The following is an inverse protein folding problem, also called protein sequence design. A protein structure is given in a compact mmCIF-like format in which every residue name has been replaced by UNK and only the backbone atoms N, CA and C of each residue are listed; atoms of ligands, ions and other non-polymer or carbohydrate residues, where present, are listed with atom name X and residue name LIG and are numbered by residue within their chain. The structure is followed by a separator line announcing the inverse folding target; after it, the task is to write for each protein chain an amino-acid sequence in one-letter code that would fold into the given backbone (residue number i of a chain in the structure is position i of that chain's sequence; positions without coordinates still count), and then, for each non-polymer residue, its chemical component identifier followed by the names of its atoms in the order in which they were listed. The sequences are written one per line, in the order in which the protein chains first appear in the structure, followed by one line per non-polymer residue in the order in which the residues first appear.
data_IF_364640104813
#
_entry.id   IF_364640104813
#
_cell.length_a   1.000
_cell.length_b   1.000
_cell.length_c   1.000
_cell.angle_alpha   90.00
_cell.angle_beta   90.00
_cell.angle_gamma   90.00
#
_symmetry.space_group_name_H-M   'P 1'
#
loop_
_entity.id
_entity.type
_entity.pdbx_description
1 polymer ?
#
# COMPACT_ATOMS: atom_id res chain seq x y z
N UNK A 1 7.87 -20.08 -27.80
CA UNK A 1 8.70 -20.40 -26.55
C UNK A 1 8.82 -19.07 -26.43
N UNK A 2 8.27 -17.97 -25.19
CA UNK A 2 9.04 -16.95 -25.28
C UNK A 2 9.66 -16.43 -23.93
N UNK A 3 10.91 -15.78 -24.28
CA UNK A 3 12.28 -15.44 -23.61
C UNK A 3 11.51 -14.83 -22.53
N UNK A 4 12.14 -15.53 -21.38
CA UNK A 4 11.43 -14.44 -19.99
C UNK A 4 11.99 -13.08 -20.19
N UNK A 5 11.50 -12.22 -20.12
CA UNK A 5 11.35 -10.91 -19.82
C UNK A 5 12.27 -10.62 -18.50
N UNK A 6 13.79 -9.70 -18.88
CA UNK A 6 14.09 -9.31 -17.69
C UNK A 6 13.70 -8.60 -16.41
N UNK A 7 13.61 -8.42 -15.08
CA UNK A 7 13.00 -8.39 -14.33
C UNK A 7 13.34 -6.87 -14.88
N UNK A 8 11.89 -5.83 -14.85
CA UNK A 8 12.02 -4.30 -14.93
C UNK A 8 12.56 -3.85 -13.89
N UNK A 9 13.98 -3.41 -13.29
CA UNK A 9 14.24 -2.13 -12.25
C UNK A 9 13.12 -1.59 -12.08
N UNK A 10 12.73 -1.71 -10.87
CA UNK A 10 11.63 -0.33 -10.32
C UNK A 10 11.57 1.21 -10.16
N UNK A 11 11.05 2.03 -11.17
CA UNK A 11 11.54 3.19 -11.46
C UNK A 11 12.19 3.80 -9.99
N UNK A 12 13.49 4.31 -9.75
CA UNK A 12 14.52 4.46 -8.87
C UNK A 12 13.95 5.29 -7.65
N UNK A 13 13.72 4.74 -6.77
CA UNK A 13 13.84 5.82 -5.73
C UNK A 13 14.50 7.17 -5.61
N UNK A 14 13.84 8.28 -5.47
CA UNK A 14 15.10 9.42 -5.55
C UNK A 14 15.63 9.71 -3.99
N UNK A 15 16.83 9.87 -4.15
CA UNK A 15 17.48 9.99 -2.65
C UNK A 15 17.14 10.96 -1.86
N UNK A 16 16.53 11.27 -0.78
CA UNK A 16 16.40 11.46 0.42
C UNK A 16 14.68 12.14 0.71
N UNK A 17 14.16 11.56 -0.30
CA UNK A 17 12.51 11.70 -0.54
C UNK A 17 11.92 10.68 -0.35
N UNK A 18 10.77 10.59 -0.31
CA UNK A 18 9.67 9.50 -0.22
C UNK A 18 9.30 8.96 -1.62
N UNK A 19 9.02 7.92 -1.50
CA UNK A 19 8.74 7.00 -2.61
C UNK A 19 7.66 6.25 -3.08
N UNK A 20 6.78 6.50 -3.36
CA UNK A 20 5.40 5.67 -3.26
C UNK A 20 4.70 5.03 -3.91
N UNK A 21 4.88 3.87 -4.47
CA UNK A 21 4.26 3.29 -5.17
C UNK A 21 3.04 2.21 -5.00
N UNK A 22 1.95 2.93 -6.22
CA UNK A 22 1.11 2.23 -5.94
C UNK A 22 0.16 2.97 -6.80
N UNK A 23 -1.52 2.86 -6.75
CA UNK A 23 -2.21 3.72 -7.54
C UNK A 23 -3.75 4.20 -6.95
N UNK A 24 -4.36 5.13 -7.70
CA UNK A 24 -5.21 5.41 -7.05
C UNK A 24 -6.78 4.62 -6.66
N UNK A 25 -7.04 3.96 -5.77
CA UNK A 25 -8.34 2.93 -5.15
C UNK A 25 -7.36 2.24 -4.72
N UNK A 26 -5.83 1.77 -4.53
CA UNK A 26 -5.06 1.27 -3.58
C UNK A 26 -4.93 1.60 -2.37
N UNK A 27 -4.31 0.52 -1.31
CA UNK A 27 -3.77 1.07 -0.28
C UNK A 27 -2.99 1.98 0.07
N UNK A 28 -2.37 2.59 -1.36
CA UNK A 28 -1.54 3.80 -1.32
C UNK A 28 -2.12 4.76 -1.11
N UNK A 29 -3.73 5.13 -1.28
CA UNK A 29 -4.13 6.41 -1.65
C UNK A 29 -4.08 6.88 -0.02
N UNK A 30 -4.85 6.14 1.12
CA UNK A 30 -4.41 6.73 2.47
C UNK A 30 -3.19 6.91 2.80
N UNK A 31 -1.92 6.23 2.15
CA UNK A 31 -0.56 7.00 2.59
C UNK A 31 -0.23 7.64 1.94
N UNK A 32 -0.53 7.97 0.47
CA UNK A 32 -0.70 9.28 0.03
C UNK A 32 -1.00 10.76 0.93
N UNK A 33 -2.44 10.47 1.20
CA UNK A 33 -3.32 11.27 2.06
C UNK A 33 -2.62 11.88 3.31
N UNK A 34 -2.05 10.81 3.93
CA UNK A 34 -1.68 10.85 4.83
C UNK A 34 0.03 11.71 4.98
N UNK A 35 1.00 11.41 4.10
CA UNK A 35 2.14 12.22 3.83
C UNK A 35 1.75 13.43 3.24
N UNK A 36 0.36 13.97 2.47
CA UNK A 36 0.08 15.52 2.31
C UNK A 36 -0.43 16.21 3.86
N UNK A 37 -1.33 15.06 4.28
CA UNK A 37 -1.45 15.75 5.45
C UNK A 37 -0.55 16.38 6.86
N UNK A 38 0.47 15.91 6.92
CA UNK A 38 1.76 16.03 7.73
C UNK A 38 2.45 17.03 6.76
N UNK A 39 2.44 17.32 5.88
CA UNK A 39 3.40 18.55 4.93
C UNK A 39 4.68 18.18 4.60
N UNK A 40 4.51 16.26 4.19
CA UNK A 40 5.54 16.15 3.26
C UNK A 40 4.86 16.08 1.74
N UNK A 41 3.39 15.96 1.38
CA UNK A 41 3.71 16.02 0.26
C UNK A 41 4.22 15.99 -1.15
N UNK A 42 5.03 17.58 -1.21
CA UNK A 42 5.96 18.17 -1.94
C UNK A 42 7.35 17.42 -1.80
N UNK A 43 7.59 16.33 -1.06
CA UNK A 43 8.81 15.22 -0.67
C UNK A 43 8.44 13.60 -0.95
N UNK A 44 7.07 13.29 -1.74
CA UNK A 44 6.59 12.06 -2.34
C UNK A 44 6.43 12.22 -3.74
N UNK A 45 7.67 10.95 -4.40
CA UNK A 45 7.58 11.08 -5.64
C UNK A 45 6.42 9.86 -5.70
N UNK A 46 5.57 10.15 -6.31
CA UNK A 46 4.27 8.61 -6.34
C UNK A 46 5.03 7.91 -7.81
N UNK A 47 4.64 6.48 -7.91
CA UNK A 47 4.98 6.02 -8.98
C UNK A 47 3.99 5.01 -9.47
N UNK A 48 2.99 5.27 -10.33
CA UNK A 48 1.95 4.13 -10.80
C UNK A 48 2.36 3.15 -10.78
N UNK A 49 1.34 2.21 -9.92
CA UNK A 49 1.49 0.44 -10.18
C UNK A 49 -0.14 0.05 -9.75
N UNK A 50 -0.73 -0.47 -10.94
CA UNK A 50 -1.80 -1.28 -10.74
C UNK A 50 -1.81 -2.52 -10.79
N UNK A 51 -1.53 -3.18 -9.68
CA UNK A 51 -1.01 -4.59 -9.41
C UNK A 51 -2.30 -5.63 -9.88
N UNK A 52 -3.48 -4.72 -9.85
CA UNK A 52 -4.98 -5.97 -10.39
C UNK A 52 -4.94 -5.71 -11.81
N UNK A 53 -4.15 -5.11 -12.86
CA UNK A 53 -4.15 -5.05 -14.10
C UNK A 53 -3.56 -6.19 -14.66
N UNK A 54 -2.36 -7.01 -14.38
CA UNK A 54 -1.93 -7.87 -14.62
C UNK A 54 -0.79 -8.15 -14.19
N UNK A 55 -0.13 -9.31 -14.45
CA UNK A 55 1.20 -9.91 -14.30
C UNK A 55 2.34 -9.07 -14.23
N UNK A 56 2.45 -7.72 -15.96
CA UNK A 56 2.91 -6.92 -16.32
C UNK A 56 3.31 -5.94 -14.56
N UNK A 57 2.22 -5.90 -14.11
CA UNK A 57 2.03 -4.54 -13.51
C UNK A 57 2.95 -5.31 -12.24
N UNK A 58 2.22 -5.86 -12.11
CA UNK A 58 2.68 -7.04 -10.18
C UNK A 58 4.38 -7.27 -10.28
N UNK A 59 5.20 -7.46 -11.71
CA UNK A 59 6.24 -7.51 -11.88
C UNK A 59 7.17 -6.62 -11.70
N UNK A 60 6.30 -4.89 -12.11
CA UNK A 60 7.27 -3.88 -11.82
C UNK A 60 7.64 -3.76 -10.56
N UNK A 61 6.74 -4.00 -9.64
CA UNK A 61 7.50 -4.27 -7.98
C UNK A 61 8.37 -5.13 -7.71
N UNK A 62 8.11 -6.45 -8.40
CA UNK A 62 8.11 -7.83 -7.85
C UNK A 62 9.88 -7.49 -7.12
N UNK A 63 11.07 -7.05 -7.71
CA UNK A 63 12.07 -6.51 -7.07
C UNK A 63 12.39 -5.63 -5.37
N UNK A 64 11.24 -4.94 -5.27
CA UNK A 64 11.13 -4.31 -4.47
C UNK A 64 10.21 -4.57 -3.35
N UNK A 65 9.18 -5.08 -3.68
CA UNK A 65 8.27 -6.00 -2.51
C UNK A 65 8.28 -7.32 -3.55
N UNK A 66 8.85 -8.44 -3.17
CA UNK A 66 8.45 -10.05 -3.77
C UNK A 66 7.13 -10.48 -3.36
N UNK A 67 6.03 -9.29 -2.50
CA UNK A 67 4.78 -10.21 -2.40
C UNK A 67 4.04 -9.81 -3.71
N UNK A 68 4.56 -8.40 -4.32
CA UNK A 68 3.59 -8.10 -6.00
C UNK A 68 2.86 -7.07 -5.07
N UNK A 69 3.12 -6.45 -4.77
CA UNK A 69 1.58 -6.07 -3.83
C UNK A 69 2.09 -4.16 -3.50
N UNK A 70 0.93 -3.46 -3.88
CA UNK A 70 1.17 -2.23 -3.40
C UNK A 70 -0.06 -1.86 -2.10
N UNK A 71 0.37 -0.97 -1.70
CA UNK A 71 1.63 0.00 -1.10
C UNK A 71 2.62 -0.53 -1.38
N UNK A 72 3.72 0.38 -1.77
CA UNK A 72 5.11 -0.15 -1.16
C UNK A 72 5.76 1.52 -0.95
N UNK A 73 5.92 1.85 0.36
CA UNK A 73 6.73 3.60 0.79
C UNK A 73 7.99 2.96 1.04
N UNK A 74 9.14 3.52 0.00
CA UNK A 74 10.42 3.86 0.30
C UNK A 74 10.63 4.96 1.18
N UNK A 75 11.27 5.00 2.57
CA UNK A 75 11.50 6.32 2.72
C UNK A 75 12.75 6.83 2.61
N UNK A 76 12.95 8.25 3.07
CA UNK A 76 14.30 8.71 2.37
C UNK A 76 15.44 8.25 3.06
N UNK A 77 15.27 7.34 3.50
CA UNK A 77 16.58 6.56 4.30
C UNK A 77 16.94 5.24 3.55
N UNK A 78 16.01 4.93 2.23
CA UNK A 78 15.92 4.09 1.53
C UNK A 78 15.30 2.47 1.93
N UNK A 79 14.71 2.68 3.37
CA UNK A 79 14.30 1.76 4.06
C UNK A 79 12.90 1.63 3.38
N UNK A 80 12.61 0.44 2.91
CA UNK A 80 11.35 -0.08 2.50
C UNK A 80 10.26 -0.28 3.54
N UNK A 81 8.81 0.14 3.76
CA UNK A 81 7.82 -0.46 4.05
C UNK A 81 6.88 -0.69 3.43
N UNK A 82 6.53 -1.56 4.15
CA UNK A 82 4.91 -2.46 3.21
C UNK A 82 3.73 -2.54 3.92
N UNK A 83 2.49 -2.94 3.33
CA UNK A 83 1.34 -2.42 4.40
C UNK A 83 0.71 -1.09 4.55
N UNK A 84 -0.57 -0.77 3.83
CA UNK A 84 -0.72 0.24 4.19
C UNK A 84 -1.02 0.84 5.80
N UNK A 85 -2.01 -0.13 6.22
CA UNK A 85 -1.97 0.32 7.91
C UNK A 85 -0.55 0.43 8.66
N UNK A 86 0.14 -0.13 8.62
CA UNK A 86 1.95 -0.35 9.14
C UNK A 86 2.04 1.45 8.95
N UNK A 87 2.45 1.52 7.47
CA UNK A 87 2.86 2.54 7.46
C UNK A 87 1.61 4.07 7.94
N UNK A 88 0.89 3.87 7.94
CA UNK A 88 -0.05 5.05 8.23
C UNK A 88 -0.32 4.94 10.12
N UNK A 89 -0.02 4.08 10.87
CA UNK A 89 0.51 3.66 12.16
C UNK A 89 1.63 4.32 12.11
N UNK A 90 2.80 3.94 11.44
CA UNK A 90 3.94 4.79 11.73
C UNK A 90 4.08 6.26 11.70
N UNK A 91 3.62 6.87 10.40
CA UNK A 91 3.25 7.76 10.14
C UNK A 91 2.66 9.21 11.34
N UNK A 92 1.58 8.27 11.58
CA UNK A 92 0.73 8.98 13.07
C UNK A 92 1.60 8.90 13.89
N UNK A 93 2.91 8.27 14.87
CA UNK A 93 3.10 7.90 15.79
C UNK A 93 4.48 9.03 15.84
N UNK A 94 5.02 8.91 14.23
CA UNK A 94 5.53 10.19 13.54
C UNK A 94 5.66 11.53 13.36
N UNK A 95 4.77 11.50 13.40
CA UNK A 95 4.20 13.02 13.36
C UNK A 95 2.88 13.51 14.32
N UNK A 96 3.07 13.19 15.92
CA UNK A 96 2.12 13.42 16.41
C UNK A 96 1.59 14.90 16.27
N UNK A 97 1.97 16.19 15.99
CA UNK A 97 1.63 17.48 15.69
C UNK A 97 0.56 17.33 14.44
N UNK A 98 0.64 16.33 13.90
CA UNK A 98 -0.59 16.20 12.44
C UNK A 98 -1.88 15.79 12.99
N UNK A 99 -2.20 15.56 14.53
CA UNK A 99 -3.48 15.02 15.16
C UNK A 99 -3.86 13.30 14.01
N UNK A 100 -3.11 12.98 13.45
CA UNK A 100 -3.88 11.96 12.48
C UNK A 100 -4.55 10.55 13.58
N UNK A 101 -3.73 10.31 14.27
CA UNK A 101 -3.71 9.65 15.79
C UNK A 101 -4.07 9.68 16.89
N UNK A 102 -5.12 9.30 17.82
CA UNK A 102 -4.83 9.18 19.05
C UNK A 102 -3.19 8.78 19.69
N UNK A 103 -3.04 9.84 20.29
CA UNK A 103 -1.77 9.30 21.14
C UNK A 103 -1.39 7.90 21.81
N UNK A 104 -0.49 7.32 22.13
CA UNK A 104 -0.23 6.25 22.89
C UNK A 104 -1.05 6.59 24.62
N UNK A 105 -1.39 5.58 24.82
CA UNK A 105 -2.26 6.52 26.37
C UNK A 105 -3.61 6.95 26.38
N UNK A 106 -3.70 7.54 24.97
CA UNK A 106 -5.42 7.83 24.71
C UNK A 106 -6.69 6.97 24.81
N UNK A 107 -7.65 7.47 25.52
CA UNK A 107 -8.50 6.09 25.92
C UNK A 107 -9.48 5.85 24.20
N UNK A 108 -9.18 6.74 23.01
CA UNK A 108 -9.89 6.38 21.72
C UNK A 108 -8.41 5.38 21.02
N UNK A 109 -7.29 5.36 21.63
CA UNK A 109 -6.37 4.43 20.83
C UNK A 109 -6.99 3.27 20.76
N UNK A 110 -7.07 2.30 21.63
CA UNK A 110 -7.60 1.06 21.40
C UNK A 110 -8.29 0.86 20.08
N UNK A 111 -9.43 1.71 20.04
CA UNK A 111 -10.63 1.75 19.02
C UNK A 111 -10.07 2.24 17.78
N UNK A 112 -9.04 3.03 17.87
CA UNK A 112 -8.33 3.45 16.51
C UNK A 112 -7.17 2.22 16.03
N UNK A 113 -6.71 1.51 17.32
CA UNK A 113 -6.00 0.04 16.46
C UNK A 113 -6.77 -1.11 16.21
N UNK A 114 -7.77 -1.09 16.71
CA UNK A 114 -8.90 -2.06 15.97
C UNK A 114 -9.25 -1.55 14.68
N UNK A 115 -9.81 -0.58 14.38
CA UNK A 115 -9.94 -0.53 13.00
C UNK A 115 -8.70 -0.49 12.02
N UNK A 116 -7.50 0.22 12.18
CA UNK A 116 -6.08 0.30 11.21
C UNK A 116 -6.11 -1.79 11.45
N UNK A 117 -6.25 -2.47 12.22
CA UNK A 117 -6.32 -4.02 12.34
C UNK A 117 -7.70 -4.56 10.87
N UNK A 118 -8.76 -3.90 11.42
CA UNK A 118 -10.20 -4.58 11.13
C UNK A 118 -10.23 -4.34 9.56
N UNK A 119 -10.06 -3.13 9.29
CA UNK A 119 -10.26 -2.27 7.99
C UNK A 119 -9.41 -3.55 6.90
N UNK A 120 -7.78 -3.60 6.88
CA UNK A 120 -7.11 -4.56 5.91
C UNK A 120 -7.82 -5.40 5.86
N UNK A 121 -7.58 -6.28 7.37
CA UNK A 121 -8.17 -7.83 7.51
C UNK A 121 -9.52 -8.71 6.85
N UNK A 122 -10.85 -7.34 7.26
CA UNK A 122 -11.74 -7.96 7.03
C UNK A 122 -12.84 -7.55 6.14
N UNK A 123 -12.08 -5.88 5.44
CA UNK A 123 -13.19 -4.88 4.70
C UNK A 123 -12.61 -4.92 3.51
N UNK A 124 -11.24 -4.71 3.08
CA UNK A 124 -10.44 -4.34 1.76
C UNK A 124 -10.06 -5.90 1.13
N UNK A 125 -9.25 -6.83 2.11
CA UNK A 125 -9.50 -8.55 1.72
C UNK A 125 -10.66 -9.17 0.74
N UNK A 126 -11.49 -8.67 1.38
CA UNK A 126 -12.85 -9.25 0.90
C UNK A 126 -13.28 -9.11 -0.68
N UNK A 127 -12.61 -7.30 -1.10
CA UNK A 127 -12.63 -6.91 -2.23
C UNK A 127 -12.79 -7.80 -3.46
N UNK A 128 -11.21 -8.49 -3.62
CA UNK A 128 -10.82 -9.36 -3.98
C UNK A 128 -11.49 -10.67 -4.30
N UNK A 129 -11.94 -11.08 -3.29
CA UNK A 129 -13.11 -12.45 -3.21
C UNK A 129 -14.51 -12.13 -3.73
N UNK A 130 -15.41 -11.00 -3.23
CA UNK A 130 -16.67 -10.67 -3.59
C UNK A 130 -16.90 -9.93 -5.40
N UNK A 131 -15.53 -9.37 -5.97
CA UNK A 131 -15.44 -8.54 -6.84
C UNK A 131 -15.03 -9.18 -8.11
N UNK A 132 -14.01 -10.65 -7.76
CA UNK A 132 -13.49 -10.98 -8.89
C UNK A 132 -13.47 -12.70 -8.18
N UNK A 133 -14.49 -13.25 -8.02
CA UNK A 133 -14.75 -14.53 -7.60
C UNK A 133 -13.87 -15.46 -8.44
N UNK A 134 -14.15 -15.48 -9.72
CA UNK A 134 -13.35 -16.35 -10.54
C UNK A 134 -11.70 -16.33 -10.31
N UNK A 135 -11.51 -16.23 -9.38
CA UNK A 135 -10.08 -16.03 -8.13
C UNK A 135 -9.79 -17.41 -7.38
N UNK A 136 -10.98 -17.86 -7.17
CA UNK A 136 -11.33 -18.59 -6.03
C UNK A 136 -12.07 -20.31 -6.87
N UNK A 137 -12.72 -19.72 -7.46
CA UNK A 137 -13.95 -20.71 -8.31
C UNK A 137 -14.14 -20.40 -10.04
N UNK A 138 -13.11 -21.09 -10.43
CA UNK A 138 -12.94 -20.88 -11.97
C UNK A 138 -14.19 -21.06 -12.70
N UNK A 139 -14.97 -21.96 -12.40
CA UNK A 139 -16.35 -22.01 -12.86
C UNK A 139 -17.05 -21.09 -12.74
N UNK A 140 -17.98 -20.27 -13.53
CA UNK A 140 -19.11 -19.40 -13.15
C UNK A 140 -19.94 -20.35 -12.95
N UNK A 141 -20.86 -21.27 -12.96
CA UNK A 141 -21.87 -21.70 -12.62
C UNK A 141 -21.50 -22.09 -10.92
N UNK A 142 -20.55 -21.87 -10.59
CA UNK A 142 -20.41 -22.15 -9.06
C UNK A 142 -19.53 -21.03 -8.55
N UNK A 143 -19.81 -19.90 -9.21
CA UNK A 143 -19.66 -18.58 -8.17
C UNK A 143 -20.61 -17.88 -7.28
N UNK A 144 -20.41 -17.80 -6.15
CA UNK A 144 -21.36 -16.77 -4.95
C UNK A 144 -22.27 -15.97 -5.67
#
# INVERSE_FOLDING_TARGET
MASPSSPTTPPSAAPGRYTLYGAPGSGATPVHAALTLIGLGEQVDTVDIATWEGDAERDRIASLNPMRQVPALVLPSGELMTESAAILLWLGDRHPEAGLCPAPGDALRAQYLRWMVYLPAAIYSMFWVRDDPARLVPDKAAQP
#
